data_IF_176487652349
#
_entry.id   IF_176487652349
#
_cell.length_a   1.000
_cell.length_b   1.000
_cell.length_c   1.000
_cell.angle_alpha   90.00
_cell.angle_beta   90.00
_cell.angle_gamma   90.00
#
_symmetry.space_group_name_H-M   'P 1'
#
loop_
_entity.id
_entity.type
_entity.pdbx_description
1 polymer ?
#
# COMPACT_ATOMS: atom_id res chain seq x y z
N UNK A 1 -6.07 -16.49 10.38
CA UNK A 1 -4.98 -15.91 10.42
C UNK A 1 -4.60 -14.98 9.46
N UNK A 2 -4.60 -13.37 9.84
CA UNK A 2 -4.46 -12.33 8.54
C UNK A 2 -2.84 -12.23 8.51
N UNK A 3 -2.27 -11.75 7.66
CA UNK A 3 -1.20 -10.61 7.52
C UNK A 3 -1.28 -9.13 7.07
N UNK A 4 -0.50 -8.35 7.47
CA UNK A 4 -0.52 -7.03 7.32
C UNK A 4 0.69 -7.05 6.51
N UNK A 5 1.06 -5.52 5.97
CA UNK A 5 1.80 -5.16 4.93
C UNK A 5 1.79 -3.80 4.88
N UNK A 6 3.12 -2.82 5.82
CA UNK A 6 2.83 -1.87 5.16
C UNK A 6 4.00 -1.50 3.76
N UNK A 7 3.06 -0.59 2.68
CA UNK A 7 3.83 -0.52 1.41
C UNK A 7 4.61 0.98 1.67
N UNK A 8 5.47 1.58 1.18
CA UNK A 8 5.81 2.52 1.22
C UNK A 8 6.16 3.26 -0.26
N UNK A 9 5.41 4.23 -0.69
CA UNK A 9 5.40 4.58 -2.01
C UNK A 9 6.27 6.08 -2.16
N UNK A 10 6.75 6.23 -3.37
CA UNK A 10 7.27 7.31 -3.93
C UNK A 10 7.00 7.08 -5.10
N UNK A 11 6.01 8.69 -5.20
CA UNK A 11 5.40 8.61 -6.44
C UNK A 11 6.31 10.08 -7.57
N UNK A 12 6.25 10.60 -8.25
CA UNK A 12 6.07 11.66 -9.02
C UNK A 12 5.67 13.00 -7.96
N UNK A 13 6.25 14.24 -8.13
CA UNK A 13 5.67 14.95 -7.10
C UNK A 13 4.22 15.81 -8.30
N UNK A 14 3.73 16.33 -7.23
CA UNK A 14 1.93 16.72 -7.48
C UNK A 14 1.10 15.80 -8.08
N UNK A 15 1.49 13.83 -7.84
CA UNK A 15 0.42 13.19 -8.31
C UNK A 15 0.07 12.58 -6.57
N UNK A 16 -0.31 13.57 -5.20
CA UNK A 16 -0.94 12.93 -3.97
C UNK A 16 -1.79 12.71 -4.07
N UNK A 17 -2.54 12.81 -5.08
CA UNK A 17 -4.32 12.60 -4.85
C UNK A 17 -4.26 11.30 -5.29
N UNK A 18 -3.80 10.70 -5.96
CA UNK A 18 -3.74 9.23 -6.33
C UNK A 18 -4.30 8.15 -5.35
N UNK A 19 -3.46 8.45 -3.95
CA UNK A 19 -3.63 8.49 -2.76
C UNK A 19 -5.12 7.29 -2.15
N UNK A 20 -5.66 8.27 -3.07
CA UNK A 20 -7.64 8.57 -2.24
C UNK A 20 -7.87 7.14 -2.69
N UNK A 21 -7.65 7.21 -4.29
CA UNK A 21 -8.25 5.52 -4.92
C UNK A 21 -7.75 4.45 -4.31
N UNK A 22 -6.91 4.56 -4.02
CA UNK A 22 -6.45 3.27 -3.33
C UNK A 22 -6.91 2.72 -2.13
N UNK A 23 -7.91 3.50 -1.01
CA UNK A 23 -8.53 3.03 -0.27
C UNK A 23 -9.73 2.67 -0.33
N UNK A 24 -10.16 2.26 -1.39
CA UNK A 24 -10.98 1.35 -2.09
C UNK A 24 -10.59 0.19 -2.45
N UNK A 25 -9.41 0.30 -2.98
CA UNK A 25 -8.82 -1.52 -3.29
C UNK A 25 -9.21 -2.56 -1.96
N UNK A 26 -9.35 -3.57 -2.29
CA UNK A 26 -9.49 -4.69 -0.91
C UNK A 26 -8.10 -4.95 -0.48
N UNK A 27 -8.82 -4.83 1.15
CA UNK A 27 -7.77 -5.48 1.85
C UNK A 27 -6.90 -4.10 2.73
N UNK A 28 -6.41 -2.53 1.89
CA UNK A 28 -6.59 -1.18 2.63
C UNK A 28 -7.00 -0.91 3.84
N UNK A 29 -6.19 -0.77 4.69
CA UNK A 29 -6.77 -0.35 5.95
C UNK A 29 -6.71 0.80 6.18
N UNK A 30 -5.15 1.84 5.46
CA UNK A 30 -4.88 2.65 6.17
C UNK A 30 -4.46 3.45 4.60
N UNK A 31 -4.57 4.51 4.04
CA UNK A 31 -3.71 5.30 2.92
C UNK A 31 -3.81 6.61 3.42
N UNK A 32 -2.33 6.57 3.52
CA UNK A 32 -2.16 8.48 3.92
C UNK A 32 -0.94 8.86 2.87
N UNK A 33 -1.14 10.18 2.34
CA UNK A 33 0.08 11.02 2.19
C UNK A 33 1.07 11.00 3.30
N UNK A 34 2.46 10.73 3.28
CA UNK A 34 3.44 11.27 4.21
C UNK A 34 4.72 11.99 3.44
N UNK A 35 5.38 12.52 4.50
CA UNK A 35 6.25 13.34 4.60
C UNK A 35 7.63 12.91 4.66
N UNK A 36 8.60 12.84 4.04
CA UNK A 36 9.91 12.18 4.54
C UNK A 36 10.07 11.43 3.30
N UNK A 37 10.88 10.86 3.52
CA UNK A 37 11.92 9.56 2.30
C UNK A 37 10.58 9.05 1.29
N UNK A 38 9.17 8.72 1.70
CA UNK A 38 8.44 8.37 0.97
C UNK A 38 7.30 9.24 0.55
N UNK A 39 6.15 9.28 -0.37
CA UNK A 39 5.35 10.30 -0.19
C UNK A 39 3.91 9.62 -0.28
N UNK A 40 3.86 8.69 0.14
CA UNK A 40 2.26 7.63 0.83
C UNK A 40 2.84 6.78 1.36
N UNK A 41 1.87 6.12 2.42
CA UNK A 41 1.86 4.85 3.02
C UNK A 41 0.80 4.15 3.56
N UNK A 42 0.38 3.31 2.84
CA UNK A 42 -0.70 2.56 3.04
C UNK A 42 -0.48 1.02 3.43
N UNK A 43 -1.51 0.75 4.85
CA UNK A 43 -1.57 -0.60 5.48
C UNK A 43 -2.40 -1.59 4.81
N UNK A 44 -2.06 -2.75 4.60
CA UNK A 44 -3.03 -3.42 3.91
C UNK A 44 -3.13 -5.22 4.45
N UNK A 45 -4.45 -5.74 5.07
CA UNK A 45 -4.26 -6.84 5.61
C UNK A 45 -5.41 -7.65 4.61
N UNK A 46 -4.63 -9.22 4.74
CA UNK A 46 -5.16 -10.08 3.85
C UNK A 46 -5.09 -11.34 4.67
N UNK A 47 -5.87 -12.66 4.07
CA UNK A 47 -6.10 -13.69 4.14
C UNK A 47 -4.87 -14.32 5.03
N UNK A 48 -4.09 -13.96 3.44
CA UNK A 48 -2.97 -15.24 3.04
C UNK A 48 -1.87 -14.31 2.39
N UNK A 49 -0.53 -14.74 2.12
CA UNK A 49 0.62 -13.86 1.29
C UNK A 49 -0.15 -13.75 -0.48
N UNK A 50 -0.85 -14.63 -0.89
CA UNK A 50 -1.51 -14.55 -2.52
C UNK A 50 -2.35 -13.67 -2.54
N UNK A 51 -3.03 -13.18 -1.44
CA UNK A 51 -4.78 -12.33 -1.66
C UNK A 51 -3.72 -10.69 -1.42
N UNK A 52 -2.90 -10.82 -0.45
CA UNK A 52 -1.86 -9.42 -0.15
C UNK A 52 -1.18 -8.92 -1.32
N UNK A 53 -0.45 -10.33 -2.26
CA UNK A 53 0.15 -9.41 -3.24
C UNK A 53 -0.68 -8.74 -4.58
N UNK A 54 -1.75 -10.19 -4.82
CA UNK A 54 -3.13 -9.36 -5.14
C UNK A 54 -3.63 -8.06 -5.04
N UNK A 55 -3.72 -7.75 -3.63
CA UNK A 55 -4.14 -6.90 -3.76
C UNK A 55 -3.50 -5.53 -3.83
N UNK A 56 -1.95 -5.72 -3.73
CA UNK A 56 -0.63 -4.95 -3.49
C UNK A 56 -0.75 -4.45 -5.21
N UNK A 57 -1.11 -5.43 -6.08
CA UNK A 57 -1.07 -4.93 -7.41
C UNK A 57 -2.29 -4.17 -7.63
N UNK A 58 -3.27 -4.29 -7.23
CA UNK A 58 -4.13 -3.46 -7.77
C UNK A 58 -4.50 -2.17 -6.94
N UNK A 59 -3.64 -1.91 -6.09
CA UNK A 59 -3.49 -1.01 -5.38
C UNK A 59 -2.42 0.25 -6.23
N UNK A 60 -0.99 -0.38 -6.58
CA UNK A 60 -0.12 -0.09 -7.37
C UNK A 60 -1.27 0.72 -8.65
N UNK A 61 -1.99 0.11 -9.49
CA UNK A 61 -2.65 0.23 -10.48
C UNK A 61 -2.73 1.03 -10.37
N UNK A 62 -3.71 1.82 -9.41
CA UNK A 62 -4.26 2.90 -8.72
C UNK A 62 -3.38 4.06 -8.70
N UNK A 63 -2.37 3.92 -8.52
CA UNK A 63 -1.04 5.01 -8.14
C UNK A 63 -0.45 4.57 -9.90
N UNK A 64 -0.26 5.06 -10.97
CA UNK A 64 0.35 5.27 -11.98
C UNK A 64 1.76 5.91 -11.77
N UNK A 65 1.56 6.96 -10.97
CA UNK A 65 3.11 7.99 -11.20
C UNK A 65 4.19 7.27 -9.76
N UNK A 66 3.91 6.05 -9.56
CA UNK A 66 4.48 5.45 -8.83
C UNK A 66 5.94 5.32 -9.29
N UNK A 67 7.15 5.38 -8.83
CA UNK A 67 8.27 5.37 -9.11
C UNK A 67 9.30 4.60 -7.99
N UNK A 68 8.84 4.24 -6.85
CA UNK A 68 9.83 3.40 -6.70
C UNK A 68 8.66 2.66 -4.87
N UNK A 69 8.57 1.43 -4.55
CA UNK A 69 7.99 0.94 -3.47
C UNK A 69 8.79 0.06 -2.42
N UNK A 70 8.72 0.31 -1.49
CA UNK A 70 8.51 -0.96 -0.81
C UNK A 70 8.07 -1.37 0.31
N UNK A 71 7.78 -2.92 0.89
CA UNK A 71 7.10 -3.66 1.36
C UNK A 71 7.45 -3.95 2.68
N UNK A 72 7.16 -3.74 3.31
CA UNK A 72 7.32 -4.40 5.24
C UNK A 72 6.13 -5.30 5.41
N UNK A 73 6.40 -6.36 5.38
CA UNK A 73 5.71 -7.59 5.99
C UNK A 73 5.90 -7.69 7.15
N UNK A 74 4.99 -7.46 8.26
CA UNK A 74 4.87 -7.70 9.34
C UNK A 74 4.73 -8.79 9.79
N UNK A 75 6.02 -9.49 11.07
CA UNK A 75 5.81 -10.28 11.67
C UNK A 75 6.28 -10.23 13.29
N UNK A 76 5.46 -11.21 13.52
CA UNK A 76 4.53 -12.75 13.23
C UNK A 76 3.04 -11.82 12.30
N UNK A 77 2.26 -12.80 11.71
CA UNK A 77 1.23 -12.50 11.39
C UNK A 77 -0.25 -11.77 12.32
N UNK A 78 -0.27 -11.11 11.96
CA UNK A 78 -1.59 -10.25 12.65
C UNK A 78 -2.68 -11.33 12.92
N UNK A 79 -3.43 -11.39 14.15
CA UNK A 79 -4.19 -12.07 15.15
C UNK A 79 -5.27 -11.60 14.90
#
# INVERSE_FOLDING_TARGET
>A
MAVRAFVLVQTKPGTSEEIVGTRRVRGVKLANSVFGRFDAAVVLEAKNLDELKRNIYEMLEKMPSVTHTETLLCLPSVE
#
